data_IF_181860710972
#
_entry.id   IF_181860710972
#
_cell.length_a   1.000
_cell.length_b   1.000
_cell.length_c   1.000
_cell.angle_alpha   90.00
_cell.angle_beta   90.00
_cell.angle_gamma   90.00
#
_symmetry.space_group_name_H-M   'P 1'
#
loop_
_entity.id
_entity.type
_entity.pdbx_description
1 polymer ?
#
# COMPACT_ATOMS: atom_id res chain seq x y z
N UNK A 1 -2.01 -19.60 -15.71
CA UNK A 1 -1.20 -18.93 -14.45
C UNK A 1 -1.04 -18.24 -14.78
N UNK A 2 -0.97 -16.50 -13.55
CA UNK A 2 -0.27 -15.68 -13.99
C UNK A 2 0.70 -15.59 -13.79
N UNK A 3 1.68 -14.85 -14.96
CA UNK A 3 2.92 -15.49 -15.29
C UNK A 3 3.64 -14.41 -14.31
N UNK A 4 5.41 -14.95 -14.34
CA UNK A 4 6.18 -14.18 -13.77
C UNK A 4 6.39 -12.57 -14.33
N UNK A 5 5.92 -12.26 -15.35
CA UNK A 5 5.82 -11.38 -15.75
C UNK A 5 4.61 -10.01 -15.58
N UNK A 6 3.52 -10.64 -14.63
CA UNK A 6 2.79 -9.84 -14.39
C UNK A 6 2.95 -9.33 -12.95
N UNK A 7 4.19 -10.19 -12.08
CA UNK A 7 4.46 -10.23 -10.44
C UNK A 7 5.75 -8.95 -10.95
N UNK A 8 6.48 -9.53 -11.98
CA UNK A 8 7.42 -8.35 -11.86
C UNK A 8 6.69 -7.15 -11.97
N UNK A 9 6.43 -6.74 -13.25
CA UNK A 9 5.46 -5.34 -14.15
C UNK A 9 4.77 -4.82 -12.54
N UNK A 10 4.05 -5.76 -11.40
CA UNK A 10 3.56 -5.37 -9.85
C UNK A 10 4.72 -4.85 -9.04
N UNK A 11 5.70 -5.59 -8.78
CA UNK A 11 7.11 -5.02 -8.09
C UNK A 11 7.33 -3.44 -8.87
N UNK A 12 7.96 -3.34 -10.32
CA UNK A 12 8.21 -2.52 -10.81
C UNK A 12 7.20 -1.08 -10.70
N UNK A 13 6.05 -1.56 -10.69
CA UNK A 13 5.15 -0.35 -10.66
C UNK A 13 4.91 0.31 -8.69
N UNK A 14 5.33 -0.77 -7.75
CA UNK A 14 5.46 -0.66 -6.34
C UNK A 14 6.51 0.12 -6.11
N UNK A 15 7.93 -0.30 -6.79
CA UNK A 15 8.99 0.92 -6.94
C UNK A 15 8.60 1.95 -7.16
N UNK A 16 8.38 1.93 -8.41
CA UNK A 16 8.07 3.55 -9.31
C UNK A 16 7.30 4.31 -9.19
N UNK A 17 5.99 3.53 -7.71
CA UNK A 17 5.02 4.47 -7.32
C UNK A 17 5.95 4.95 -6.42
N UNK A 18 6.43 4.28 -5.36
CA UNK A 18 7.22 4.54 -4.50
C UNK A 18 8.37 5.85 -4.76
N UNK A 19 9.04 6.07 -5.83
CA UNK A 19 9.59 6.91 -5.78
C UNK A 19 9.34 8.16 -6.33
N UNK A 20 8.27 8.06 -7.35
CA UNK A 20 7.14 8.94 -7.68
C UNK A 20 6.78 10.07 -6.45
N UNK A 21 6.22 9.26 -5.77
CA UNK A 21 5.55 9.84 -4.62
C UNK A 21 6.07 10.73 -3.69
N UNK A 22 7.28 10.08 -3.36
CA UNK A 22 8.87 11.05 -2.37
C UNK A 22 8.58 12.46 -2.64
N UNK A 23 9.19 12.86 -1.57
CA UNK A 23 9.77 14.08 -1.79
C UNK A 23 11.16 14.14 -1.97
N UNK A 24 11.67 13.28 -1.59
CA UNK A 24 13.12 12.69 -2.03
C UNK A 24 13.56 11.12 -1.97
N UNK A 25 14.07 11.09 -2.98
CA UNK A 25 14.79 9.68 -2.83
C UNK A 25 16.36 9.37 -2.93
N UNK A 26 16.63 8.82 -2.62
CA UNK A 26 18.22 8.41 -1.98
C UNK A 26 18.78 6.75 -2.80
N UNK A 27 19.72 6.75 -3.57
CA UNK A 27 19.83 5.37 -4.27
C UNK A 27 21.05 4.73 -3.57
N UNK A 28 20.41 3.46 -2.57
CA UNK A 28 21.36 2.35 -2.13
C UNK A 28 21.56 1.40 -3.13
N UNK A 29 22.77 0.36 -1.95
CA UNK A 29 23.26 -0.83 -2.22
C UNK A 29 22.00 -1.79 -2.57
N UNK A 30 21.42 -2.52 -3.93
CA UNK A 30 20.35 -3.43 -3.95
C UNK A 30 18.98 -2.15 -3.60
N UNK A 31 18.56 -1.19 -3.86
CA UNK A 31 17.59 -0.68 -3.29
C UNK A 31 17.67 0.71 -3.20
N UNK A 32 16.87 1.63 -2.77
CA UNK A 32 16.42 3.31 -2.50
C UNK A 32 15.83 3.21 -1.28
N UNK A 33 16.24 4.65 -0.67
CA UNK A 33 15.13 5.01 0.61
C UNK A 33 14.25 6.08 -0.31
N UNK A 34 13.25 6.25 0.22
CA UNK A 34 12.45 7.62 0.48
C UNK A 34 11.83 8.19 1.57
N UNK A 35 11.56 9.39 1.00
CA UNK A 35 12.12 10.27 2.12
C UNK A 35 10.55 11.68 1.71
N UNK A 36 9.65 11.70 3.23
CA UNK A 36 8.87 13.07 2.75
C UNK A 36 8.91 13.67 4.64
N UNK A 37 9.74 14.90 4.76
CA UNK A 37 9.64 15.16 6.12
C UNK A 37 8.29 16.24 6.64
N UNK A 38 7.30 16.46 5.51
CA UNK A 38 6.37 16.69 5.52
C UNK A 38 5.23 15.28 6.32
N UNK A 39 5.55 14.46 5.92
CA UNK A 39 4.74 13.67 6.74
C UNK A 39 6.07 12.42 7.94
N UNK A 40 6.57 12.98 8.29
CA UNK A 40 8.31 12.21 8.94
C UNK A 40 7.54 10.90 9.82
N UNK A 41 6.14 10.88 10.56
CA UNK A 41 5.47 10.11 11.17
C UNK A 41 4.93 8.81 10.51
N UNK A 42 4.96 9.32 9.36
CA UNK A 42 4.24 7.81 7.74
C UNK A 42 5.46 7.10 7.75
N UNK A 43 5.47 5.97 7.96
CA UNK A 43 6.42 4.72 7.82
C UNK A 43 6.01 4.42 5.97
N UNK A 44 5.48 4.63 5.85
CA UNK A 44 5.35 4.23 4.34
C UNK A 44 6.09 5.30 3.20
N UNK A 45 5.60 6.88 3.97
CA UNK A 45 6.90 7.99 3.24
C UNK A 45 8.26 7.79 3.34
N UNK A 46 8.79 7.13 4.46
CA UNK A 46 10.01 7.15 5.12
C UNK A 46 10.52 5.86 5.49
N UNK A 47 10.84 5.19 4.20
CA UNK A 47 11.33 4.29 4.09
C UNK A 47 12.59 3.50 3.41
N UNK A 48 12.96 2.27 3.22
CA UNK A 48 14.35 1.71 2.30
C UNK A 48 13.40 0.65 1.34
N UNK A 49 13.46 0.81 0.38
CA UNK A 49 12.83 -0.82 -0.76
C UNK A 49 14.25 -1.10 -1.23
N UNK A 50 14.05 -2.81 -1.23
CA UNK A 50 14.84 -3.43 -1.78
C UNK A 50 14.17 -3.93 -3.33
N UNK A 51 14.89 -4.09 -4.36
CA UNK A 51 14.16 -3.78 -5.26
C UNK A 51 15.08 -4.20 -6.37
N UNK A 52 16.48 -4.71 -6.28
CA UNK A 52 17.57 -5.67 -6.51
C UNK A 52 18.26 -6.40 -5.71
N UNK A 53 19.34 -7.42 -6.05
CA UNK A 53 20.24 -8.17 -5.00
C UNK A 53 20.91 -7.43 -4.55
N UNK A 54 20.92 -7.59 -2.64
CA UNK A 54 21.61 -7.08 -1.77
C UNK A 54 21.99 -8.05 -1.12
N UNK A 55 23.35 -7.62 0.04
CA UNK A 55 23.81 -8.68 0.77
C UNK A 55 22.79 -8.85 2.19
N UNK A 56 21.93 -9.67 2.88
CA UNK A 56 21.49 -9.52 3.76
C UNK A 56 21.86 -9.33 4.89
N UNK A 57 23.79 -9.55 5.38
CA UNK A 57 24.08 -9.24 6.48
C UNK A 57 24.55 -8.02 6.66
N UNK A 58 24.89 -6.88 5.27
CA UNK A 58 24.78 -5.62 5.28
C UNK A 58 23.30 -4.72 5.02
N UNK A 59 22.38 -5.21 5.24
CA UNK A 59 21.14 -4.53 4.63
C UNK A 59 20.57 -3.89 6.40
N UNK A 60 20.70 -4.47 7.32
CA UNK A 60 20.86 -3.93 8.70
C UNK A 60 20.92 -2.19 8.70
N UNK A 61 22.73 -2.51 8.70
CA UNK A 61 23.39 -1.13 8.59
C UNK A 61 23.44 0.10 7.96
N UNK A 62 22.80 -0.34 6.44
CA UNK A 62 22.26 0.21 5.26
C UNK A 62 20.93 0.84 5.74
N UNK A 63 20.17 0.27 6.34
CA UNK A 63 18.75 0.67 6.97
C UNK A 63 19.17 1.91 7.70
N UNK A 64 19.93 1.08 9.14
CA UNK A 64 19.82 2.11 10.18
C UNK A 64 21.03 3.10 10.07
N UNK A 65 21.86 3.31 8.82
CA UNK A 65 22.27 4.73 8.16
C UNK A 65 21.42 5.66 7.83
N UNK A 66 20.49 5.05 6.83
CA UNK A 66 19.95 5.89 5.48
C UNK A 66 18.46 6.25 6.62
N UNK A 67 18.16 5.23 7.04
CA UNK A 67 16.96 6.91 8.02
C UNK A 67 17.22 6.78 9.45
N UNK A 68 18.52 7.26 9.87
CA UNK A 68 19.01 7.51 11.08
C UNK A 68 18.33 8.59 12.16
N UNK A 69 17.84 9.53 10.80
CA UNK A 69 17.09 11.06 11.16
C UNK A 69 15.58 10.59 12.08
N UNK A 70 14.96 9.49 11.78
CA UNK A 70 13.60 9.36 11.82
C UNK A 70 13.42 8.00 13.34
N UNK A 71 12.38 8.18 14.33
CA UNK A 71 12.28 7.50 15.18
C UNK A 71 11.56 5.61 14.71
N UNK A 72 11.93 5.76 13.19
CA UNK A 72 11.44 4.28 13.13
C UNK A 72 12.50 4.01 11.77
N UNK A 73 11.96 2.76 11.59
CA UNK A 73 13.25 1.85 10.37
C UNK A 73 11.90 1.34 9.98
N UNK A 74 11.68 1.30 8.64
CA UNK A 74 11.23 0.50 7.83
C UNK A 74 11.85 -0.11 6.58
N UNK A 75 11.61 -1.22 6.59
CA UNK A 75 12.33 -1.82 4.84
C UNK A 75 11.20 -2.99 4.52
N UNK A 76 11.07 -2.43 2.79
CA UNK A 76 9.90 -3.09 1.96
C UNK A 76 11.08 -3.81 1.00
N UNK A 77 10.83 -5.23 0.52
CA UNK A 77 11.75 -5.95 0.10
C UNK A 77 10.51 -6.61 -1.18
N UNK A 78 11.15 -6.15 -2.51
CA UNK A 78 10.04 -6.53 -3.00
C UNK A 78 10.13 -7.88 -4.07
N UNK A 79 11.19 -8.95 -3.83
CA UNK A 79 11.30 -9.84 -4.13
C UNK A 79 10.97 -11.06 -2.82
N UNK A 80 10.42 -12.23 -3.22
CA UNK A 80 10.12 -13.25 -2.08
C UNK A 80 11.60 -14.00 -1.80
N UNK A 81 12.62 -14.30 -2.78
CA UNK A 81 13.55 -15.15 -2.39
C UNK A 81 14.74 -14.34 -1.64
N UNK A 82 14.55 -12.74 -1.59
CA UNK A 82 15.58 -11.70 -1.07
C UNK A 82 14.84 -11.48 0.02
N UNK A 83 13.85 -11.60 0.25
CA UNK A 83 13.10 -11.35 1.44
C UNK A 83 13.17 -12.15 2.47
N UNK A 84 13.09 -13.81 2.44
CA UNK A 84 13.59 -14.87 2.83
C UNK A 84 14.71 -14.77 3.39
N UNK A 85 16.08 -14.50 2.29
CA UNK A 85 17.43 -14.42 2.69
C UNK A 85 17.22 -12.93 4.29
N UNK A 86 16.62 -11.95 3.83
CA UNK A 86 16.89 -11.20 4.84
C UNK A 86 16.11 -10.99 6.01
N UNK A 87 15.22 -12.13 5.91
CA UNK A 87 14.58 -12.47 7.65
C UNK A 87 15.59 -12.42 8.47
N UNK A 88 16.42 -13.78 8.49
CA UNK A 88 16.95 -13.68 9.38
C UNK A 88 18.13 -12.84 10.17
N UNK A 89 19.05 -12.07 9.09
CA UNK A 89 19.58 -10.91 9.72
C UNK A 89 18.90 -9.69 9.89
N UNK A 90 17.74 -9.64 9.41
CA UNK A 90 17.26 -8.39 9.83
C UNK A 90 16.30 -8.71 11.35
N UNK A 91 15.58 -9.79 11.46
CA UNK A 91 15.47 -10.28 12.80
C UNK A 91 15.86 -10.04 13.73
N UNK A 92 17.37 -10.64 13.65
CA UNK A 92 18.41 -10.49 14.49
C UNK A 92 18.80 -8.93 14.87
N UNK A 93 18.69 -8.26 14.05
CA UNK A 93 18.75 -6.95 14.47
C UNK A 93 17.45 -6.19 15.14
N UNK A 94 16.67 -6.77 15.61
CA UNK A 94 15.52 -6.35 15.88
C UNK A 94 14.56 -5.80 15.33
N UNK A 95 14.46 -6.45 13.96
CA UNK A 95 12.91 -6.35 13.14
C UNK A 95 11.70 -7.23 13.31
N UNK A 96 10.79 -6.86 13.04
CA UNK A 96 9.81 -7.47 12.91
C UNK A 96 9.23 -7.98 11.69
N UNK A 97 9.17 -8.47 11.46
CA UNK A 97 8.73 -9.29 9.69
C UNK A 97 7.16 -9.27 9.59
N UNK A 98 7.00 -8.99 8.53
CA UNK A 98 5.47 -9.12 7.71
C UNK A 98 5.22 -9.69 6.58
N UNK A 99 4.90 -10.87 6.36
CA UNK A 99 4.96 -10.91 4.30
C UNK A 99 3.35 -10.37 3.64
N UNK A 100 3.15 -10.20 2.96
CA UNK A 100 2.20 -9.97 2.35
C UNK A 100 2.28 -10.32 0.76
N UNK A 101 1.13 -10.78 0.39
CA UNK A 101 0.65 -11.14 -0.74
C UNK A 101 0.31 -10.23 -1.95
N UNK A 102 1.56 -10.17 -3.04
CA UNK A 102 0.91 -9.92 -4.58
C UNK A 102 -0.66 -10.15 -4.71
N UNK A 103 -1.44 -9.79 -5.23
CA UNK A 103 -2.81 -10.10 -5.50
C UNK A 103 -3.54 -9.99 -6.86
N UNK A 104 -3.34 -10.35 -7.44
CA UNK A 104 -3.82 -10.45 -9.29
C UNK A 104 -5.60 -10.35 -9.67
N UNK A 105 -6.07 -9.71 -9.93
CA UNK A 105 -7.49 -9.83 -10.28
C UNK A 105 -7.57 -10.51 -11.64
N UNK A 106 -7.90 -11.59 -11.54
CA UNK A 106 -8.39 -12.60 -12.26
C UNK A 106 -9.37 -13.20 -13.03
N UNK A 107 -10.43 -12.41 -12.27
CA UNK A 107 -11.86 -12.43 -12.40
C UNK A 107 -12.67 -11.72 -13.20
N UNK A 108 -14.06 -12.10 -13.26
CA UNK A 108 -15.07 -11.22 -14.50
C UNK A 108 -14.58 -9.70 -14.16
N UNK A 109 -14.41 -8.35 -14.62
CA UNK A 109 -14.86 -7.41 -14.17
C UNK A 109 -16.28 -6.55 -13.97
N UNK A 110 -16.53 -6.42 -12.55
CA UNK A 110 -17.74 -6.21 -11.91
C UNK A 110 -18.11 -5.33 -12.66
N UNK A 111 -19.66 -4.97 -13.02
CA UNK A 111 -20.21 -3.64 -13.85
C UNK A 111 -20.09 -2.79 -13.13
N UNK A 112 -19.57 -2.46 -11.63
CA UNK A 112 -19.54 -1.15 -11.21
C UNK A 112 -20.37 -1.16 -10.04
N UNK A 113 -19.76 -0.43 -8.48
CA UNK A 113 -20.46 -0.75 -7.67
C UNK A 113 -21.53 0.98 -7.54
N UNK A 114 -21.76 0.51 -6.38
CA UNK A 114 -22.45 1.69 -5.67
C UNK A 114 -21.08 3.02 -5.11
N UNK A 115 -20.04 3.44 -5.39
CA UNK A 115 -19.21 3.71 -4.38
C UNK A 115 -18.74 4.96 -5.68
N UNK A 116 -18.20 6.54 -5.11
CA UNK A 116 -18.30 7.35 -6.22
C UNK A 116 -16.60 7.72 -5.91
N UNK A 117 -15.63 8.82 -6.95
CA UNK A 117 -14.80 9.30 -6.57
C UNK A 117 -15.46 10.47 -4.91
N UNK A 118 -14.07 10.17 -4.30
CA UNK A 118 -14.77 11.17 -3.69
C UNK A 118 -13.15 12.19 -3.55
N UNK A 119 -12.99 13.52 -2.43
CA UNK A 119 -11.83 13.97 -2.31
C UNK A 119 -11.04 13.58 -1.45
N UNK A 120 -9.53 14.31 -0.71
CA UNK A 120 -9.27 13.80 0.71
C UNK A 120 -9.87 14.41 1.65
N UNK A 121 -10.67 15.74 1.77
CA UNK A 121 -11.59 16.41 2.27
C UNK A 121 -12.63 15.55 3.15
N UNK A 122 -13.16 15.03 2.30
CA UNK A 122 -14.48 13.53 2.51
C UNK A 122 -13.76 12.56 3.50
N UNK A 123 -12.54 12.08 3.36
CA UNK A 123 -11.33 11.11 4.26
C UNK A 123 -10.96 11.75 5.39
N UNK A 124 -10.59 12.75 5.86
CA UNK A 124 -9.92 13.11 7.03
C UNK A 124 -10.64 12.67 8.06
N UNK A 125 -11.81 13.12 8.19
CA UNK A 125 -12.53 12.50 9.59
C UNK A 125 -12.40 10.98 9.84
N UNK A 126 -12.90 10.25 8.41
CA UNK A 126 -12.73 8.87 8.85
C UNK A 126 -11.39 8.48 9.07
N UNK A 127 -10.46 9.27 8.31
CA UNK A 127 -9.45 8.68 8.44
C UNK A 127 -8.54 9.05 10.00
N UNK A 128 -8.63 10.09 10.37
CA UNK A 128 -8.58 10.86 11.52
C UNK A 128 -9.31 9.55 12.95
N UNK A 129 -10.45 9.14 12.86
CA UNK A 129 -11.23 8.20 13.58
C UNK A 129 -9.99 6.90 13.59
N UNK A 130 -9.95 6.69 12.30
CA UNK A 130 -9.50 5.08 12.08
C UNK A 130 -7.84 5.21 12.98
N UNK A 131 -6.88 6.22 12.64
CA UNK A 131 -5.45 5.91 12.73
C UNK A 131 -5.23 6.71 14.77
N UNK A 132 -6.93 7.18 15.33
CA UNK A 132 -6.93 7.11 16.83
C UNK A 132 -7.22 5.83 17.30
N UNK A 133 -8.11 5.07 16.45
CA UNK A 133 -8.09 3.99 17.02
C UNK A 133 -6.97 2.65 16.71
N UNK A 134 -5.85 3.16 15.94
CA UNK A 134 -4.34 2.58 15.50
C UNK A 134 -3.62 2.64 17.30
N UNK A 135 -3.37 3.93 17.00
CA UNK A 135 -2.74 4.38 17.73
C UNK A 135 -3.20 5.82 18.99
N UNK A 136 -3.91 4.70 19.71
CA UNK A 136 -5.15 5.64 20.54
C UNK A 136 -3.97 6.58 21.52
N UNK A 137 -2.90 6.83 21.96
CA UNK A 137 -1.40 6.94 22.52
C UNK A 137 -1.00 8.18 21.69
N UNK A 138 -1.01 8.40 20.38
CA UNK A 138 -0.45 9.48 19.43
C UNK A 138 -1.10 10.55 19.35
N UNK A 139 0.26 12.00 19.62
CA UNK A 139 -0.05 13.17 19.28
C UNK A 139 -1.07 13.37 18.01
N UNK A 140 -1.78 14.30 18.43
CA UNK A 140 -2.50 15.05 16.93
C UNK A 140 -1.24 15.44 15.61
N UNK A 141 -0.38 15.44 15.84
CA UNK A 141 0.43 16.20 15.00
C UNK A 141 1.02 14.50 13.92
N UNK A 142 1.12 13.64 15.07
CA UNK A 142 1.33 12.17 13.72
C UNK A 142 0.39 11.46 13.60
N UNK A 143 -1.10 11.57 13.89
CA UNK A 143 -2.53 11.80 13.19
C UNK A 143 -2.32 12.22 12.14
N UNK A 144 -2.46 13.54 11.86
CA UNK A 144 -2.26 14.79 10.81
C UNK A 144 -1.34 13.92 10.02
N UNK A 145 0.15 13.97 9.96
CA UNK A 145 0.76 13.32 9.69
C UNK A 145 -0.03 11.92 8.67
N UNK A 146 -0.49 11.60 9.19
CA UNK A 146 -1.21 10.06 8.64
C UNK A 146 -2.27 9.88 7.87
N UNK A 147 -3.10 10.95 7.91
CA UNK A 147 -4.27 11.65 7.03
C UNK A 147 -3.69 12.08 6.06
N UNK A 148 -2.98 13.25 5.97
CA UNK A 148 -2.52 13.80 4.84
C UNK A 148 -1.68 13.42 4.41
N UNK A 149 -0.94 12.05 4.42
CA UNK A 149 -0.08 12.02 3.53
C UNK A 149 -0.11 11.43 2.52
N UNK A 150 -1.82 11.32 1.89
CA UNK A 150 -2.46 10.88 0.86
C UNK A 150 -2.45 12.07 -0.46
N UNK A 151 -1.96 13.17 0.27
CA UNK A 151 -1.35 14.10 -0.91
C UNK A 151 -0.20 13.79 -1.77
N UNK A 152 0.68 13.44 -1.06
CA UNK A 152 1.95 12.51 -1.39
C UNK A 152 1.50 11.38 -2.88
N UNK A 153 0.48 10.22 -2.60
CA UNK A 153 0.35 9.65 -3.20
C UNK A 153 0.08 10.25 -4.15
N UNK A 154 -0.84 11.59 -4.96
CA UNK A 154 -1.21 11.79 -6.00
C UNK A 154 -0.49 11.89 -7.21
N UNK A 155 1.45 11.59 -6.50
CA UNK A 155 2.51 11.82 -7.53
C UNK A 155 2.71 10.87 -7.45
N UNK A 156 2.10 9.63 -7.49
CA UNK A 156 3.00 8.29 -7.52
C UNK A 156 2.20 7.50 -8.66
N UNK A 157 1.22 7.78 -9.18
CA UNK A 157 0.70 6.98 -10.49
C UNK A 157 0.49 8.25 -11.61
N UNK A 158 0.27 8.36 -12.85
CA UNK A 158 -0.20 9.17 -13.98
C UNK A 158 -1.74 9.41 -13.67
N UNK A 159 -2.64 8.72 -12.98
CA UNK A 159 -4.01 9.28 -12.49
C UNK A 159 -3.83 8.29 -10.85
N UNK A 160 -4.36 9.10 -10.21
CA UNK A 160 -4.92 8.66 -8.59
C UNK A 160 -6.53 9.36 -8.31
N UNK A 161 -7.25 7.91 -7.68
CA UNK A 161 -8.47 8.64 -7.61
C UNK A 161 -8.54 7.76 -6.05
N UNK A 162 -9.40 8.28 -4.86
CA UNK A 162 -9.57 7.84 -4.02
C UNK A 162 -10.92 7.47 -4.09
N UNK A 163 -11.40 5.94 -3.90
CA UNK A 163 -13.10 5.48 -3.91
C UNK A 163 -13.78 5.61 -2.91
N UNK A 164 -14.80 5.89 -2.34
CA UNK A 164 -15.47 6.61 -1.24
C UNK A 164 -17.00 5.29 -1.50
N UNK A 165 -17.47 4.79 -0.49
CA UNK A 165 -19.13 4.25 -0.33
C UNK A 165 -19.47 5.21 0.57
N UNK A 166 -20.73 5.90 0.67
CA UNK A 166 -21.06 6.51 1.75
C UNK A 166 -22.59 5.45 2.50
N UNK A 167 -22.78 6.08 3.68
CA UNK A 167 -23.90 5.85 4.29
C UNK A 167 -25.51 6.91 3.51
N UNK A 168 -26.69 6.60 3.95
CA UNK A 168 -27.54 7.33 3.58
C UNK A 168 -27.50 8.81 3.99
N UNK A 169 -26.93 8.38 5.26
CA UNK A 169 -26.54 10.51 5.95
C UNK A 169 -25.67 11.14 5.41
N UNK A 170 -24.66 10.50 4.37
CA UNK A 170 -24.03 10.98 3.56
C UNK A 170 -22.19 10.67 4.07
N UNK A 171 -21.90 10.04 5.34
CA UNK A 171 -20.63 9.67 5.70
C UNK A 171 -19.95 8.75 5.00
N UNK A 172 -18.33 9.17 4.75
CA UNK A 172 -17.85 7.63 4.01
C UNK A 172 -17.73 6.58 5.06
N UNK A 173 -18.58 5.29 4.62
CA UNK A 173 -18.53 4.55 5.55
C UNK A 173 -17.20 3.48 5.01
N UNK A 174 -16.45 3.34 3.82
CA UNK A 174 -15.59 2.75 3.07
C UNK A 174 -15.07 3.36 2.21
N UNK A 175 -13.61 3.24 2.35
CA UNK A 175 -13.01 3.58 1.30
C UNK A 175 -11.64 2.75 0.37
N UNK A 176 -11.24 3.03 -0.55
CA UNK A 176 -9.82 2.97 -1.34
C UNK A 176 -9.26 3.60 -1.98
N UNK A 177 -8.10 3.62 -2.28
CA UNK A 177 -6.99 4.74 -2.96
C UNK A 177 -7.06 3.27 -4.44
N UNK A 178 -7.09 3.92 -5.79
CA UNK A 178 -7.33 3.54 -6.83
C UNK A 178 -5.98 4.56 -7.89
N UNK A 179 -4.98 4.04 -8.06
CA UNK A 179 -3.83 4.09 -8.71
C UNK A 179 -3.57 3.68 -10.20
N UNK A 180 -3.61 4.03 -11.24
CA UNK A 180 -3.98 3.77 -12.66
C UNK A 180 -2.59 4.12 -13.46
N UNK A 181 -1.92 3.35 -14.38
CA UNK A 181 -1.40 3.93 -15.39
C UNK A 181 -1.09 3.33 -16.19
N UNK A 182 -2.09 4.00 -17.44
CA UNK A 182 -2.81 3.46 -18.41
C UNK A 182 -1.92 3.33 -19.27
N UNK A 183 -0.43 3.91 -19.30
CA UNK A 183 0.54 4.02 -20.33
C UNK A 183 1.30 1.96 -20.06
N UNK A 184 1.17 1.55 -18.98
CA UNK A 184 1.43 0.25 -19.15
C UNK A 184 0.49 -0.31 -18.72
N UNK A 185 -0.81 0.00 -18.40
CA UNK A 185 -2.14 -1.15 -18.44
C UNK A 185 -2.27 -1.72 -17.09
N UNK A 186 -1.39 -0.97 -16.23
CA UNK A 186 -1.83 -1.41 -14.95
C UNK A 186 -2.17 -0.46 -14.03
N UNK A 187 -3.05 -1.12 -13.05
CA UNK A 187 -3.53 -0.61 -11.86
C UNK A 187 -3.84 -1.12 -10.50
N UNK A 188 -3.56 -0.27 -9.13
CA UNK A 188 -3.32 -0.80 -8.04
C UNK A 188 -4.93 -0.25 -7.37
N UNK A 189 -4.78 -1.41 -6.75
CA UNK A 189 -6.00 -1.21 -5.51
C UNK A 189 -5.21 -0.83 -4.06
N UNK A 190 -5.44 0.28 -3.46
CA UNK A 190 -5.11 0.33 -2.14
C UNK A 190 -5.53 0.50 -1.21
N UNK A 191 -5.22 0.64 -0.02
CA UNK A 191 -6.20 0.24 1.66
C UNK A 191 -7.43 0.92 1.60
N UNK A 192 -7.80 -0.62 1.16
CA UNK A 192 -9.33 -0.88 0.98
C UNK A 192 -10.15 -1.27 2.57
N UNK A 193 -10.46 -0.05 3.04
CA UNK A 193 -11.23 0.10 4.46
C UNK A 193 -12.55 0.41 4.43
N UNK A 194 -12.91 -0.26 5.47
CA UNK A 194 -14.52 -0.06 6.34
C UNK A 194 -14.42 0.19 7.44
N UNK A 195 -15.07 1.60 8.17
CA UNK A 195 -15.09 2.01 9.27
C UNK A 195 -15.84 0.91 10.67
N UNK A 196 -15.63 0.70 11.45
CA UNK A 196 -16.05 -0.81 12.11
C UNK A 196 -17.73 -0.43 12.42
N UNK A 197 -18.20 0.86 12.70
CA UNK A 197 -19.47 1.05 12.59
C UNK A 197 -20.28 0.79 11.32
N UNK A 198 -19.79 0.55 10.21
CA UNK A 198 -20.09 0.15 9.14
C UNK A 198 -19.61 -0.99 8.27
N UNK A 199 -19.61 -2.19 9.31
CA UNK A 199 -18.68 -3.63 8.51
C UNK A 199 -20.21 -4.46 8.13
N UNK A 200 -19.57 -5.42 7.35
CA UNK A 200 -20.95 -6.48 7.02
C UNK A 200 -22.26 -5.39 6.22
N UNK A 201 -21.79 -4.59 5.48
CA UNK A 201 -23.37 -3.82 4.89
C UNK A 201 -22.73 -3.33 3.52
N UNK A 202 -22.00 -4.30 2.84
CA UNK A 202 -21.34 -4.10 1.79
C UNK A 202 -20.84 -3.30 0.85
N UNK A 203 -20.35 -1.91 1.96
CA UNK A 203 -19.47 -1.30 1.75
C UNK A 203 -18.23 -1.36 1.16
N UNK A 204 -17.56 -2.66 1.67
CA UNK A 204 -16.05 -2.80 0.80
C UNK A 204 -16.44 -3.27 -0.75
N UNK A 205 -17.52 -3.97 -0.81
CA UNK A 205 -17.57 -4.74 -2.19
C UNK A 205 -18.05 -3.57 -3.09
N UNK A 206 -18.91 -2.52 -2.79
CA UNK A 206 -19.14 -1.33 -3.55
C UNK A 206 -18.17 -0.71 -3.69
N UNK A 207 -16.86 -0.18 -3.17
CA UNK A 207 -16.01 0.58 -3.25
C UNK A 207 -14.87 -0.52 -4.33
N UNK A 208 -14.72 -1.72 -3.97
CA UNK A 208 -13.79 -3.01 -5.05
C UNK A 208 -14.29 -2.92 -6.38
N UNK A 209 -15.86 -3.27 -6.60
CA UNK A 209 -16.24 -3.30 -7.47
C UNK A 209 -16.10 -2.05 -8.62
N UNK A 210 -16.63 -0.72 -7.91
CA UNK A 210 -16.28 0.40 -8.78
C UNK A 210 -14.89 0.92 -8.79
N UNK A 211 -13.54 0.19 -8.06
CA UNK A 211 -12.31 0.33 -8.21
C UNK A 211 -11.80 -0.05 -9.63
N UNK A 212 -12.28 -1.45 -9.96
CA UNK A 212 -12.38 -2.71 -10.34
C UNK A 212 -12.60 -2.05 -11.57
N UNK A 213 -13.95 -1.38 -12.00
CA UNK A 213 -14.17 -1.36 -13.18
C UNK A 213 -13.81 0.43 -13.48
N UNK A 214 -13.30 1.11 -12.72
CA UNK A 214 -13.01 2.17 -12.94
C UNK A 214 -11.25 1.60 -14.25
N UNK A 215 -10.55 1.02 -12.96
CA UNK A 215 -9.63 0.51 -13.55
C UNK A 215 -9.77 -0.18 -15.04
N UNK A 216 -10.90 -1.02 -15.35
CA UNK A 216 -11.18 -1.28 -16.17
C UNK A 216 -11.45 -0.48 -17.77
N UNK A 217 -12.25 0.41 -17.28
CA UNK A 217 -12.45 2.07 -17.97
C UNK A 217 -11.22 2.51 -18.61
N UNK A 218 -10.08 2.65 -18.02
CA UNK A 218 -9.00 3.63 -17.79
C UNK A 218 -8.12 2.25 -18.80
N UNK A 219 -8.27 1.19 -19.14
CA UNK A 219 -7.49 0.14 -19.96
C UNK A 219 -6.69 -0.42 -19.50
N UNK A 220 -6.76 -0.44 -18.07
CA UNK A 220 -5.61 -0.95 -17.06
C UNK A 220 -6.15 -2.43 -17.22
N UNK A 221 -5.75 -3.86 -17.35
CA UNK A 221 -5.16 -5.19 -18.19
C UNK A 221 -5.20 -5.79 -17.00
N UNK A 222 -4.56 -5.06 -16.14
CA UNK A 222 -3.40 -5.38 -15.06
C UNK A 222 -3.80 -4.86 -13.69
N UNK A 223 -4.63 -5.63 -13.26
CA UNK A 223 -5.39 -5.05 -11.59
C UNK A 223 -4.64 -5.94 -10.46
N UNK A 224 -3.96 -4.82 -9.79
CA UNK A 224 -3.46 -5.48 -8.73
C UNK A 224 -3.83 -5.17 -7.08
N UNK A 225 -3.43 -6.04 -5.95
CA UNK A 225 -3.68 -5.28 -4.65
C UNK A 225 -2.86 -6.01 -4.01
N UNK A 226 -2.01 -5.29 -2.62
CA UNK A 226 -1.34 -6.30 -1.83
C UNK A 226 -1.76 -6.45 -0.65
N UNK A 227 -1.88 -7.63 0.26
CA UNK A 227 -2.75 -7.75 0.93
C UNK A 227 -1.88 -8.58 1.79
N UNK A 228 -2.35 -8.27 3.69
CA UNK A 228 -0.97 -9.15 4.57
C UNK A 228 -1.60 -10.64 4.44
N UNK A 229 -0.64 -11.44 4.26
CA UNK A 229 -0.31 -12.89 4.55
C UNK A 229 -1.19 -13.30 5.48
N UNK A 230 -1.05 -13.08 6.66
CA UNK A 230 -1.36 -13.11 7.77
C UNK A 230 -3.06 -12.96 8.07
N UNK A 231 -3.47 -12.05 7.46
CA UNK A 231 -4.81 -11.34 8.09
C UNK A 231 -6.02 -12.37 6.86
N UNK A 232 -7.49 -11.68 7.43
CA UNK A 232 -8.42 -12.74 7.02
C UNK A 232 -9.05 -11.77 5.19
N UNK A 233 -8.03 -10.38 4.66
CA UNK A 233 -8.79 -9.94 3.62
C UNK A 233 -8.41 -11.04 2.47
N UNK A 234 -7.09 -11.61 2.61
CA UNK A 234 -6.53 -12.18 1.87
C UNK A 234 -7.91 -13.01 0.57
N UNK A 235 -8.39 -14.17 1.89
CA UNK A 235 -9.53 -14.67 1.26
C UNK A 235 -10.81 -14.01 1.15
N UNK A 236 -11.21 -12.83 1.51
CA UNK A 236 -12.31 -12.41 1.11
C UNK A 236 -12.23 -11.77 -0.27
N UNK A 237 -10.61 -11.20 -0.59
CA UNK A 237 -10.20 -11.16 -1.71
C UNK A 237 -10.11 -12.15 -2.91
N UNK A 238 -9.85 -13.19 -2.54
CA UNK A 238 -9.76 -14.49 -3.31
C UNK A 238 -11.11 -14.87 -4.04
N UNK A 239 -12.31 -14.40 -2.83
CA UNK A 239 -13.86 -14.96 -3.35
C UNK A 239 -14.27 -13.89 -4.34
N UNK A 240 -13.40 -12.86 -4.78
CA UNK A 240 -14.02 -11.98 -5.82
C UNK A 240 -12.77 -11.75 -7.03
N UNK A 241 -12.43 -12.55 -6.97
CA UNK A 241 -11.55 -13.44 -7.78
C UNK A 241 -9.96 -12.50 -7.86
N UNK A 242 -9.49 -12.12 -6.98
CA UNK A 242 -8.13 -12.65 -7.03
C UNK A 242 -7.30 -13.34 -6.74
N UNK A 243 -6.21 -13.85 -7.34
CA UNK A 243 -5.26 -14.52 -6.69
C UNK A 243 -3.75 -14.23 -6.62
N UNK A 244 -3.21 -15.13 -5.45
CA UNK A 244 -1.99 -14.97 -5.18
C UNK A 244 -0.94 -15.04 -6.38
N UNK A 245 -0.30 -14.45 -6.54
CA UNK A 245 1.17 -14.37 -7.67
C UNK A 245 2.46 -14.33 -7.11
N UNK A 246 2.45 -13.66 -6.16
CA UNK A 246 3.65 -13.67 -4.88
C UNK A 246 3.55 -12.99 -3.89
N UNK A 247 4.82 -12.83 -3.54
CA UNK A 247 5.16 -12.31 -2.10
C UNK A 247 6.34 -10.79 -1.87
N UNK A 248 6.13 -10.05 -1.10
CA UNK A 248 6.77 -8.87 -0.84
C UNK A 248 6.80 -9.11 0.92
N UNK A 249 7.86 -8.58 1.54
CA UNK A 249 8.36 -8.91 3.01
C UNK A 249 8.72 -7.76 3.26
N UNK A 250 8.14 -7.19 4.38
CA UNK A 250 7.94 -5.55 5.32
C UNK A 250 8.57 -6.45 6.64
N UNK A 251 9.85 -5.22 7.22
CA UNK A 251 10.33 -5.60 8.49
C UNK A 251 10.42 -4.19 8.99
N UNK A 252 10.12 -3.72 10.26
CA UNK A 252 9.64 -3.01 10.68
C UNK A 252 10.34 -2.94 12.18
N UNK A 253 11.26 -1.60 12.89
CA UNK A 253 11.47 -1.76 14.06
C UNK A 253 11.48 0.15 14.44
N UNK A 254 11.23 -0.02 15.78
CA UNK A 254 10.70 1.44 16.58
C UNK A 254 8.69 1.73 16.34
N UNK A 255 9.02 2.63 17.34
CA UNK A 255 8.10 3.41 18.00
C UNK A 255 7.85 2.93 19.80
#
# INVERSE_FOLDING_TARGET
>A
MPTTLELQRSYSFLATFARRQAARTVELPGGFAVYDDAFAHSRADNQVFVDAAVDPEALPAVADEALCHLPHRMITVLDDATGRACAEPLVRAGYTHSRYLVMLHTGPVPPGGRAEEVDLDALRAPLARRWRGFLPDADDEVVRHLVERREARRRGADVVRFIGARTPEGEVASWADLYLDPATGLAQIEDLVTSEAHLRRGHADAVLATALRRAADADCGTRFLVADAADWPREWYGRRGFTDIGRLHCFDRGW
#
